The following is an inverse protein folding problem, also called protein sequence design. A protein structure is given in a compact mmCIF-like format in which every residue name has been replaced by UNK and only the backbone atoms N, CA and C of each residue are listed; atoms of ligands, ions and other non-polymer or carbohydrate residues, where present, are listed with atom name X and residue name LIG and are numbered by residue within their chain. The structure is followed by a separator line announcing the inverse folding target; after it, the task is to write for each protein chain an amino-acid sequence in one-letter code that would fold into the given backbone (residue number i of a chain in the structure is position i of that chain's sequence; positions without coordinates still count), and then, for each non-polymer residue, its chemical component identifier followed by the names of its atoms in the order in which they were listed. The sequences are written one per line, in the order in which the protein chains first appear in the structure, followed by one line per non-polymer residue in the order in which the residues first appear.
data_IF_583002565620
#
_entry.id   IF_583002565620
#
_cell.length_a   1.000
_cell.length_b   1.000
_cell.length_c   1.000
_cell.angle_alpha   90.00
_cell.angle_beta   90.00
_cell.angle_gamma   90.00
#
_symmetry.space_group_name_H-M   'P 1'
#
loop_
_entity.id
_entity.type
_entity.pdbx_description
1 polymer ?
#
# COMPACT_ATOMS: atom_id res chain seq x y z
N UNK A 1 31.86 -14.26 12.73
CA UNK A 1 30.84 -13.83 12.57
C UNK A 1 29.51 -13.98 12.35
N UNK A 2 28.40 -13.32 13.82
CA UNK A 2 27.43 -14.03 13.89
C UNK A 2 26.54 -13.56 12.52
N UNK A 3 25.68 -14.79 12.51
CA UNK A 3 24.94 -14.64 11.01
C UNK A 3 23.62 -13.36 11.61
N UNK A 4 23.46 -12.53 10.59
CA UNK A 4 22.81 -11.44 10.97
C UNK A 4 21.42 -12.28 11.47
N UNK A 5 20.80 -11.81 12.53
CA UNK A 5 19.24 -12.40 13.04
C UNK A 5 18.36 -12.06 12.01
N UNK A 6 17.87 -13.03 11.42
CA UNK A 6 16.69 -12.89 10.42
C UNK A 6 15.94 -12.16 11.11
N UNK A 7 14.88 -11.04 10.39
CA UNK A 7 14.29 -9.88 11.08
C UNK A 7 12.83 -10.74 11.16
N UNK A 8 12.22 -11.25 11.87
CA UNK A 8 11.49 -12.06 12.62
C UNK A 8 10.27 -10.68 12.28
N UNK A 9 9.00 -10.76 11.57
CA UNK A 9 8.13 -10.16 12.27
C UNK A 9 7.29 -10.57 13.74
N UNK A 10 7.22 -9.79 14.39
CA UNK A 10 7.06 -9.85 15.86
C UNK A 10 5.25 -11.11 15.69
N UNK A 11 4.41 -10.36 14.49
CA UNK A 11 3.36 -11.67 14.66
C UNK A 11 3.73 -12.75 12.73
N UNK A 12 3.88 -13.64 12.95
CA UNK A 12 3.59 -14.16 11.59
C UNK A 12 2.16 -14.92 11.39
N UNK A 13 1.49 -14.87 9.98
CA UNK A 13 0.41 -15.68 9.73
C UNK A 13 1.23 -17.57 9.26
N UNK A 14 1.54 -18.06 9.97
CA UNK A 14 2.21 -19.75 9.30
C UNK A 14 0.98 -20.32 8.38
N UNK A 15 0.40 -20.10 8.48
CA UNK A 15 -1.29 -20.73 7.92
C UNK A 15 -1.42 -20.38 6.38
N UNK A 16 -0.91 -18.94 6.37
CA UNK A 16 -0.66 -18.31 5.13
C UNK A 16 0.43 -18.39 4.02
N UNK A 17 1.36 -19.53 4.89
CA UNK A 17 2.82 -19.23 4.35
C UNK A 17 4.12 -18.68 5.06
N UNK A 18 4.96 -19.23 4.65
CA UNK A 18 6.41 -18.19 5.53
C UNK A 18 6.35 -17.26 4.93
N UNK A 19 6.39 -15.65 5.24
CA UNK A 19 6.59 -14.69 4.78
C UNK A 19 8.36 -14.39 4.69
N UNK A 20 8.61 -15.08 5.49
CA UNK A 20 10.65 -15.48 5.49
C UNK A 20 10.63 -15.04 4.04
N UNK A 21 11.85 -14.48 4.05
CA UNK A 21 12.82 -14.00 2.76
C UNK A 21 13.89 -14.93 2.05
N UNK A 22 13.81 -14.69 0.40
CA UNK A 22 14.69 -15.42 -0.30
C UNK A 22 16.11 -14.63 0.42
N UNK A 23 16.91 -15.54 0.28
CA UNK A 23 18.34 -15.12 1.05
C UNK A 23 19.10 -14.29 0.04
N UNK A 24 18.55 -13.53 -1.24
CA UNK A 24 19.27 -12.95 -2.01
C UNK A 24 18.44 -11.15 -2.76
N UNK A 25 17.34 -11.22 -1.65
CA UNK A 25 16.52 -9.91 -2.19
C UNK A 25 16.90 -8.76 -1.27
N UNK A 26 17.72 -7.83 -1.64
CA UNK A 26 18.07 -6.69 -0.68
C UNK A 26 16.69 -5.75 -0.62
N UNK A 27 16.38 -5.03 0.29
CA UNK A 27 17.09 -4.38 1.10
C UNK A 27 17.27 -4.85 2.15
N UNK A 28 17.58 -4.07 3.69
CA UNK A 28 17.15 -4.01 5.14
C UNK A 28 15.56 -4.93 5.20
N UNK A 29 14.66 -5.46 5.97
CA UNK A 29 13.42 -5.67 6.10
C UNK A 29 13.08 -4.78 7.19
N UNK A 30 12.11 -4.28 7.13
CA UNK A 30 11.81 -2.87 8.26
C UNK A 30 11.28 -4.11 9.58
N UNK A 31 12.01 -3.78 10.67
CA UNK A 31 11.21 -4.10 12.20
C UNK A 31 10.30 -3.78 12.01
N UNK A 32 8.89 -4.45 11.72
CA UNK A 32 7.59 -4.44 11.75
C UNK A 32 6.42 -5.69 12.92
N UNK A 33 6.08 -4.87 13.11
CA UNK A 33 4.93 -6.09 14.18
C UNK A 33 4.36 -6.74 13.18
N UNK A 34 3.51 -6.52 12.50
CA UNK A 34 3.36 -7.70 11.40
C UNK A 34 4.20 -7.81 10.03
N UNK A 35 3.61 -8.79 9.67
CA UNK A 35 4.39 -9.33 8.24
C UNK A 35 4.18 -8.49 6.94
N UNK A 36 5.17 -7.97 6.09
CA UNK A 36 5.95 -7.49 5.29
C UNK A 36 5.25 -7.91 3.99
N UNK A 37 3.84 -7.67 3.33
CA UNK A 37 3.13 -7.87 2.15
C UNK A 37 3.80 -7.40 0.49
N UNK A 38 4.34 -6.02 0.91
CA UNK A 38 5.05 -5.32 -0.43
C UNK A 38 5.78 -4.15 0.01
N UNK A 39 7.10 -3.77 0.11
CA UNK A 39 8.01 -2.94 0.21
C UNK A 39 7.77 -1.84 -0.81
N UNK A 40 7.07 -2.04 -2.05
CA UNK A 40 6.71 -0.76 -2.70
C UNK A 40 5.51 -1.52 -3.38
N UNK A 41 4.36 -1.32 -3.08
CA UNK A 41 2.97 -1.38 -3.82
C UNK A 41 2.55 -0.89 -4.92
N UNK A 42 2.34 -1.39 -5.94
CA UNK A 42 1.88 -0.89 -7.26
C UNK A 42 0.74 0.20 -6.59
N UNK A 43 0.54 1.37 -7.64
CA UNK A 43 -0.73 2.51 -6.79
C UNK A 43 -1.98 1.67 -6.67
N UNK A 44 -2.61 1.67 -7.79
CA UNK A 44 -3.65 0.25 -8.12
C UNK A 44 -3.68 -0.86 -6.97
N UNK A 45 -2.52 -1.26 -6.52
CA UNK A 45 -2.99 -2.09 -4.81
C UNK A 45 -3.07 -1.80 -3.85
N UNK A 46 -2.46 -0.54 -3.67
CA UNK A 46 -3.04 0.30 -2.44
C UNK A 46 -4.16 0.65 -2.56
N UNK A 47 -4.71 1.33 -3.66
CA UNK A 47 -6.18 1.91 -3.81
C UNK A 47 -7.04 1.05 -3.35
N UNK A 48 -6.80 -0.48 -4.39
CA UNK A 48 -7.86 -1.92 -4.27
C UNK A 48 -7.89 -2.42 -3.00
N UNK A 49 -6.91 -2.52 -2.10
CA UNK A 49 -6.56 -2.72 -1.37
C UNK A 49 -7.01 -1.95 0.43
N UNK A 50 -7.30 -1.12 0.09
CA UNK A 50 -8.14 0.26 0.97
C UNK A 50 -9.35 -0.56 1.39
N UNK A 51 -9.63 -0.44 2.79
CA UNK A 51 -10.57 -0.94 3.61
C UNK A 51 -12.08 0.64 3.43
N UNK A 52 -13.35 -0.12 3.14
CA UNK A 52 -14.00 0.92 3.32
C UNK A 52 -14.39 2.23 4.89
N UNK A 53 -13.22 1.56 6.11
CA UNK A 53 -13.04 2.50 6.90
C UNK A 53 -11.88 3.29 6.51
N UNK A 54 -10.90 3.24 5.62
CA UNK A 54 -10.26 4.18 5.39
C UNK A 54 -10.49 5.74 4.53
N UNK A 55 -11.43 4.79 3.77
CA UNK A 55 -12.17 6.25 2.71
C UNK A 55 -12.99 6.90 3.77
N UNK A 56 -14.04 6.25 5.27
CA UNK A 56 -14.49 6.82 5.72
C UNK A 56 -13.45 7.67 6.51
N UNK A 57 -12.61 7.51 7.04
CA UNK A 57 -11.59 8.23 7.99
C UNK A 57 -10.82 9.49 6.86
N UNK A 58 -10.92 9.38 5.60
CA UNK A 58 -10.38 10.37 4.71
C UNK A 58 -11.26 10.95 4.52
N UNK A 59 -12.52 10.91 3.96
CA UNK A 59 -13.28 11.64 4.04
C UNK A 59 -14.10 12.50 5.13
N UNK A 60 -13.92 12.12 6.37
CA UNK A 60 -13.76 12.71 7.57
C UNK A 60 -12.60 13.84 7.84
N UNK A 61 -11.59 13.70 7.65
CA UNK A 61 -10.59 13.98 7.25
C UNK A 61 -10.38 15.49 6.27
N UNK A 62 -10.81 14.64 5.47
CA UNK A 62 -10.67 15.86 4.59
C UNK A 62 -11.96 16.80 4.40
N UNK A 63 -12.92 16.79 4.96
CA UNK A 63 -13.98 17.43 5.04
C UNK A 63 -13.87 18.67 6.29
N UNK A 64 -12.82 18.40 7.16
CA UNK A 64 -12.49 19.24 8.18
C UNK A 64 -11.99 20.28 7.72
N UNK A 65 -11.21 20.34 6.62
CA UNK A 65 -10.41 21.44 5.85
C UNK A 65 -11.80 22.53 5.49
N UNK A 66 -12.68 22.21 4.59
CA UNK A 66 -13.63 23.04 4.26
C UNK A 66 -14.83 23.21 5.92
N UNK A 67 -15.06 22.61 6.40
CA UNK A 67 -15.78 22.62 7.31
C UNK A 67 -15.22 23.72 8.67
N UNK A 68 -13.87 23.40 8.70
CA UNK A 68 -12.67 24.34 9.52
C UNK A 68 -12.88 25.97 8.77
N UNK A 69 -13.10 25.97 7.58
CA UNK A 69 -13.27 28.14 7.38
C UNK A 69 -14.59 27.89 7.26
N UNK A 70 -15.52 27.36 7.21
CA UNK A 70 -17.14 27.73 7.27
C UNK A 70 -17.13 28.01 8.54
N UNK A 71 -16.14 27.30 9.96
CA UNK A 71 -16.37 27.60 11.38
C UNK A 71 -15.39 29.57 11.26
N UNK A 72 -14.81 29.28 11.03
CA UNK A 72 -13.52 30.63 11.37
C UNK A 72 -14.05 31.24 10.70
N UNK A 73 -15.04 31.49 9.83
CA UNK A 73 -15.91 32.23 8.87
C UNK A 73 -17.05 32.75 9.79
N UNK A 74 -17.92 31.74 10.67
CA UNK A 74 -18.63 32.18 11.53
C UNK A 74 -18.24 32.59 12.84
N UNK A 75 -17.22 32.58 13.52
CA UNK A 75 -16.45 33.40 14.23
C UNK A 75 -15.71 34.50 14.27
N UNK A 76 -15.24 34.75 13.16
CA UNK A 76 -14.79 36.01 12.24
C UNK A 76 -15.38 36.37 11.23
N UNK A 77 -16.80 37.09 11.00
CA UNK A 77 -16.97 37.52 9.32
C UNK A 77 -15.77 38.21 8.24
N UNK A 78 -15.28 37.21 7.42
CA UNK A 78 -14.73 38.55 6.80
C UNK A 78 -15.19 39.49 5.77
N UNK A 79 -16.96 39.28 5.74
CA UNK A 79 -17.86 40.07 4.94
C UNK A 79 -17.30 40.27 3.33
N UNK A 80 -16.75 38.96 3.03
CA UNK A 80 -16.32 39.20 1.39
C UNK A 80 -17.71 39.17 0.39
N UNK A 81 -17.64 38.92 -0.73
CA UNK A 81 -18.54 39.05 -1.53
C UNK A 81 -19.30 37.18 -1.62
N UNK A 82 -20.63 36.73 -1.63
CA UNK A 82 -20.74 35.66 -2.09
C UNK A 82 -20.14 35.06 -3.25
N UNK A 83 -19.61 35.32 -3.98
CA UNK A 83 -18.81 34.65 -5.14
C UNK A 83 -17.44 34.19 -5.07
N UNK A 84 -16.95 35.44 -4.28
CA UNK A 84 -15.03 35.10 -3.63
C UNK A 84 -15.97 33.63 -2.43
N UNK A 85 -16.63 34.21 -1.73
CA UNK A 85 -16.52 33.04 -0.91
C UNK A 85 -16.71 31.30 -1.26
N UNK A 86 -17.64 31.36 -2.38
CA UNK A 86 -17.80 30.51 -3.39
C UNK A 86 -16.33 29.61 -3.74
N UNK A 87 -15.36 30.76 -4.28
CA UNK A 87 -14.29 30.01 -4.63
C UNK A 87 -13.47 29.39 -3.59
N UNK A 88 -13.18 30.24 -2.34
CA UNK A 88 -12.76 29.63 -1.21
C UNK A 88 -13.05 28.53 -0.87
N UNK A 89 -14.57 27.72 -0.64
CA UNK A 89 -15.09 26.71 -0.83
C UNK A 89 -14.57 25.80 -1.46
N UNK A 90 -14.60 26.05 -2.90
CA UNK A 90 -14.13 24.98 -3.73
C UNK A 90 -12.62 24.49 -3.89
N UNK A 91 -11.99 26.07 -3.46
CA UNK A 91 -10.37 25.37 -3.20
C UNK A 91 -9.94 24.66 -2.24
N UNK A 92 -10.73 25.17 -1.05
CA UNK A 92 -11.14 24.14 0.30
C UNK A 92 -11.14 22.44 0.26
N UNK A 93 -12.12 22.50 -0.35
CA UNK A 93 -12.87 21.44 -1.36
C UNK A 93 -11.75 20.49 -1.61
N UNK A 94 -11.02 21.44 -2.66
CA UNK A 94 -10.02 20.62 -3.70
C UNK A 94 -8.92 20.36 -2.86
N UNK A 95 -8.49 20.98 -1.68
CA UNK A 95 -7.21 20.70 -0.63
C UNK A 95 -7.70 19.27 0.34
N UNK A 96 -9.37 19.50 0.55
CA UNK A 96 -9.96 18.70 1.44
C UNK A 96 -9.72 17.04 1.12
N UNK A 97 -9.91 16.95 -0.40
CA UNK A 97 -10.22 15.91 -1.44
C UNK A 97 -8.59 14.91 -1.58
N UNK A 98 -7.57 16.11 -1.39
CA UNK A 98 -6.24 15.64 -1.74
C UNK A 98 -5.70 15.33 -0.47
N UNK A 99 -5.92 15.72 0.65
CA UNK A 99 -6.04 15.48 2.45
C UNK A 99 -6.91 14.15 2.43
N UNK A 100 -8.12 14.23 1.64
CA UNK A 100 -8.94 12.94 2.17
C UNK A 100 -8.13 11.49 1.49
N UNK A 101 -7.24 11.47 -0.16
CA UNK A 101 -7.07 10.39 -0.97
C UNK A 101 -5.41 10.21 0.16
N UNK A 102 -5.05 11.45 0.91
CA UNK A 102 -3.21 11.24 1.00
C UNK A 102 -3.69 10.01 2.31
N UNK A 103 -4.60 9.89 3.44
CA UNK A 103 -5.21 9.63 4.61
C UNK A 103 -5.58 7.82 4.15
N UNK A 104 -6.39 8.13 3.07
CA UNK A 104 -6.40 6.67 2.21
C UNK A 104 -5.40 5.94 2.02
N UNK A 105 -4.63 6.27 1.30
CA UNK A 105 -3.19 5.97 0.58
C UNK A 105 -2.76 5.50 2.23
N UNK A 106 -1.73 6.35 2.90
CA UNK A 106 -1.17 6.29 3.68
C UNK A 106 -1.57 5.16 4.54
N UNK A 107 -2.93 4.92 5.24
CA UNK A 107 -3.27 3.74 5.80
C UNK A 107 -3.39 2.50 5.21
N UNK A 108 -3.67 2.30 3.14
CA UNK A 108 -3.65 1.36 3.06
C UNK A 108 -2.11 0.87 2.85
N UNK A 109 -1.22 1.61 2.96
CA UNK A 109 0.53 1.56 2.26
C UNK A 109 0.98 1.05 4.07
N UNK A 110 0.71 1.35 4.88
CA UNK A 110 0.95 1.46 5.78
C UNK A 110 0.76 -0.29 6.35
N UNK A 111 -0.46 -1.03 5.79
CA UNK A 111 -0.89 -2.09 5.93
C UNK A 111 0.53 -3.39 5.02
N UNK A 112 0.38 -2.96 3.79
CA UNK A 112 1.80 -3.44 2.75
C UNK A 112 3.11 -3.73 3.91
N UNK A 113 3.27 -2.14 4.42
CA UNK A 113 4.87 -2.28 5.56
C UNK A 113 4.49 -2.90 6.44
N UNK A 114 3.47 -3.47 6.63
CA UNK A 114 3.48 -4.71 8.14
C UNK A 114 3.12 -3.44 9.58
N UNK A 115 3.00 -2.32 8.99
CA UNK A 115 2.96 -0.98 10.34
C UNK A 115 1.99 -1.09 11.07
N UNK A 116 1.04 -1.63 10.54
CA UNK A 116 -0.81 -2.14 11.43
C UNK A 116 -0.97 -3.59 10.50
N UNK A 117 -2.10 -3.75 11.61
CA UNK A 117 -2.87 -5.13 11.57
C UNK A 117 -3.29 -4.96 9.83
N UNK A 118 -2.90 -6.03 9.20
CA UNK A 118 -2.77 -6.52 7.80
C UNK A 118 -3.22 -8.39 7.24
N UNK A 119 -3.96 -9.04 8.53
CA UNK A 119 -4.03 -9.95 8.12
C UNK A 119 -5.03 -10.70 6.72
N UNK A 120 -5.94 -9.47 7.17
CA UNK A 120 -6.80 -9.16 5.71
C UNK A 120 -6.11 -9.28 4.26
N UNK A 121 -5.25 -8.51 4.15
CA UNK A 121 -4.21 -7.93 2.88
C UNK A 121 -3.57 -9.46 2.76
N UNK A 122 -2.88 -9.76 4.02
CA UNK A 122 -1.58 -10.78 3.51
C UNK A 122 -3.01 -12.09 2.66
N UNK A 123 -4.10 -12.11 3.26
CA UNK A 123 -5.03 -13.54 2.60
C UNK A 123 -5.83 -13.26 1.16
N UNK A 124 -5.89 -11.48 1.20
CA UNK A 124 -6.13 -11.30 -0.60
C UNK A 124 -4.57 -11.58 -1.37
N UNK A 125 -3.70 -11.06 -0.93
CA UNK A 125 -2.57 -11.02 -1.73
C UNK A 125 -2.39 -12.50 -1.93
N UNK A 126 -2.21 -13.45 -1.02
CA UNK A 126 -1.89 -15.09 -1.11
C UNK A 126 -3.01 -15.15 -2.25
N UNK A 127 -4.30 -15.08 -1.87
CA UNK A 127 -5.25 -15.14 -2.85
C UNK A 127 -5.10 -14.85 -4.24
N UNK A 128 -4.71 -14.01 -4.39
CA UNK A 128 -4.73 -13.12 -6.00
C UNK A 128 -3.19 -13.68 -6.34
N UNK A 129 -2.05 -13.92 -5.96
CA UNK A 129 -1.07 -14.36 -6.08
C UNK A 129 -1.13 -15.46 -6.57
N UNK A 130 -2.07 -16.77 -5.71
CA UNK A 130 -2.00 -17.92 -6.21
C UNK A 130 -2.15 -18.21 -7.41
N UNK A 131 -3.72 -16.83 -7.60
CA UNK A 131 -4.19 -17.43 -8.36
C UNK A 131 -3.54 -16.63 -9.73
N UNK A 132 -2.61 -15.99 -9.59
CA UNK A 132 -1.49 -15.58 -11.26
C UNK A 132 -0.87 -16.59 -11.39
N UNK A 133 -0.61 -17.59 -10.51
CA UNK A 133 0.30 -18.51 -10.69
C UNK A 133 -0.33 -19.67 -11.63
N UNK A 134 -1.68 -19.59 -11.04
CA UNK A 134 -1.99 -21.25 -11.62
C UNK A 134 -2.80 -20.65 -13.00
N UNK A 135 -2.62 -19.41 -13.29
CA UNK A 135 -3.15 -19.19 -14.77
C UNK A 135 -1.63 -19.06 -15.44
N UNK A 136 -0.34 -18.74 -14.96
CA UNK A 136 0.79 -18.78 -15.30
C UNK A 136 1.09 -17.13 -15.81
N UNK A 137 0.25 -16.83 -15.02
CA UNK A 137 0.43 -15.04 -15.10
C UNK A 137 1.74 -14.80 -14.55
N UNK A 138 2.38 -12.92 -14.66
CA UNK A 138 3.70 -12.57 -13.75
C UNK A 138 2.76 -12.55 -12.98
N UNK A 139 3.50 -12.25 -11.65
CA UNK A 139 3.32 -12.29 -9.90
C UNK A 139 2.77 -10.68 -10.26
N UNK A 140 3.56 -9.83 -10.09
CA UNK A 140 3.56 -8.20 -10.59
C UNK A 140 3.64 -7.90 -11.50
N UNK A 141 2.79 -8.12 -12.75
CA UNK A 141 2.50 -7.58 -14.10
C UNK A 141 3.38 -7.93 -15.01
N UNK A 142 3.48 -7.40 -16.20
CA UNK A 142 4.24 -7.10 -17.05
C UNK A 142 4.76 -5.51 -17.40
N UNK A 143 6.03 -5.05 -17.69
CA UNK A 143 6.53 -4.06 -17.65
C UNK A 143 7.00 -3.46 -19.01
N UNK A 144 6.96 -2.29 -19.42
CA UNK A 144 7.56 -2.09 -21.00
C UNK A 144 9.20 -1.10 -20.66
N UNK A 145 9.43 -1.02 -19.35
CA UNK A 145 10.80 -1.03 -18.93
C UNK A 145 11.72 -2.25 -19.06
N UNK A 146 13.08 -1.59 -19.58
CA UNK A 146 13.99 -2.82 -19.41
C UNK A 146 14.27 -2.94 -17.74
N UNK A 147 14.76 -4.34 -17.60
CA UNK A 147 14.96 -4.41 -15.97
C UNK A 147 16.03 -3.39 -15.56
N UNK A 148 16.64 -2.67 -15.90
CA UNK A 148 17.92 -1.60 -15.58
C UNK A 148 16.67 -0.18 -15.25
N UNK A 149 16.02 0.13 -15.70
CA UNK A 149 14.81 0.92 -15.17
C UNK A 149 14.13 0.46 -14.28
N UNK A 150 13.40 -0.76 -14.43
CA UNK A 150 12.79 -1.08 -13.40
C UNK A 150 13.53 -1.24 -11.72
N UNK A 151 14.68 -1.75 -11.92
CA UNK A 151 15.26 -1.50 -10.51
C UNK A 151 15.87 -0.25 -10.21
N UNK A 152 15.88 0.91 -11.19
CA UNK A 152 15.96 2.44 -11.09
C UNK A 152 14.64 2.56 -10.37
N UNK A 153 13.63 2.84 -10.74
CA UNK A 153 11.91 3.12 -10.53
C UNK A 153 12.00 2.35 -8.85
N UNK A 154 12.10 0.97 -8.74
CA UNK A 154 12.13 0.42 -7.56
C UNK A 154 12.89 1.15 -6.54
N UNK A 155 14.12 1.76 -6.66
CA UNK A 155 15.07 2.11 -6.11
C UNK A 155 14.32 3.99 -5.02
N UNK A 156 13.83 4.22 -6.41
CA UNK A 156 12.95 6.02 -5.96
C UNK A 156 11.84 5.40 -5.34
N UNK A 157 11.03 4.72 -5.32
CA UNK A 157 9.37 4.58 -5.48
C UNK A 157 9.29 3.67 -3.84
N UNK A 158 10.33 2.61 -3.18
CA UNK A 158 10.40 2.21 -2.22
C UNK A 158 10.06 2.74 -1.13
N UNK A 159 9.37 2.49 -0.44
CA UNK A 159 8.56 3.18 1.10
C UNK A 159 8.59 4.53 1.03
N UNK A 160 8.54 5.03 0.00
CA UNK A 160 8.34 6.51 0.00
C UNK A 160 6.46 6.95 0.48
N UNK A 161 5.95 5.89 0.13
CA UNK A 161 4.66 6.41 1.13
C UNK A 161 4.78 6.51 2.31
N UNK A 162 5.90 6.30 3.26
CA UNK A 162 5.86 6.81 4.40
C UNK A 162 6.10 8.37 4.22
N UNK A 163 6.82 8.93 3.41
CA UNK A 163 6.96 10.56 3.35
C UNK A 163 6.19 11.40 2.14
N UNK A 164 4.53 10.58 1.93
CA UNK A 164 3.56 10.81 0.97
C UNK A 164 3.26 12.65 1.37
N UNK A 165 3.40 12.61 2.35
CA UNK A 165 2.74 13.99 2.94
C UNK A 165 3.75 14.88 2.92
N UNK A 166 5.32 14.61 2.13
CA UNK A 166 5.86 16.19 2.28
C UNK A 166 5.61 15.64 0.48
N UNK A 167 6.56 14.46 -0.24
CA UNK A 167 6.61 13.71 -1.63
C UNK A 167 5.77 13.35 -2.18
N UNK A 168 4.36 13.11 -2.75
CA UNK A 168 3.69 12.56 -3.04
C UNK A 168 4.30 11.73 -4.32
N UNK A 169 4.86 11.08 -3.96
CA UNK A 169 5.53 9.85 -4.97
C UNK A 169 4.75 8.26 -5.22
N UNK A 170 4.70 7.94 -5.83
CA UNK A 170 3.80 6.56 -6.05
C UNK A 170 4.54 5.43 -7.08
N UNK A 171 4.42 4.31 -6.62
CA UNK A 171 4.90 3.23 -7.46
C UNK A 171 3.76 2.84 -8.61
N UNK A 172 4.36 3.28 -10.19
CA UNK A 172 3.34 3.05 -11.37
C UNK A 172 4.20 1.90 -12.42
N UNK A 173 5.07 1.73 -11.54
CA UNK A 173 6.04 0.50 -12.50
C UNK A 173 5.54 -0.75 -11.88
N UNK A 174 5.33 -1.36 -12.76
CA UNK A 174 5.40 -2.95 -12.69
C UNK A 174 7.47 -3.42 -12.47
N UNK A 175 7.27 -3.97 -11.75
CA UNK A 175 8.55 -4.87 -11.47
C UNK A 175 9.00 -5.61 -10.54
N UNK A 176 9.90 -6.63 -9.75
CA UNK A 176 10.33 -7.27 -9.16
C UNK A 176 10.84 -7.34 -7.95
N UNK A 177 11.07 -6.21 -7.84
CA UNK A 177 11.71 -5.74 -6.61
C UNK A 177 10.88 -5.45 -5.17
N UNK A 178 9.96 -6.13 -4.53
CA UNK A 178 8.80 -5.82 -3.68
C UNK A 178 9.17 -6.79 -2.45
N UNK A 179 10.71 -6.98 -2.32
CA UNK A 179 11.06 -7.41 -0.86
C UNK A 179 11.03 -8.53 -0.19
N UNK A 180 9.84 -9.23 -0.83
CA UNK A 180 9.13 -10.87 -0.35
C UNK A 180 9.88 -12.15 -0.72
N UNK A 181 9.65 -13.08 -0.27
CA UNK A 181 9.84 -14.13 -0.89
C UNK A 181 8.50 -14.70 -1.84
N UNK A 182 8.68 -14.67 -2.90
CA UNK A 182 7.90 -15.26 -4.14
C UNK A 182 7.73 -16.70 -4.08
N UNK A 183 7.86 -17.64 -4.06
CA UNK A 183 8.41 -18.93 -3.77
C UNK A 183 7.33 -19.62 -2.80
N UNK A 184 6.91 -18.68 -1.76
CA UNK A 184 5.18 -19.15 -0.74
C UNK A 184 4.10 -19.09 -2.12
N UNK A 185 3.72 -18.45 -3.02
CA UNK A 185 2.40 -18.64 -3.87
C UNK A 185 3.13 -19.71 -4.66
N UNK A 186 3.90 -19.92 -5.20
CA UNK A 186 4.27 -21.48 -6.36
C UNK A 186 3.80 -22.44 -5.00
N UNK A 187 4.44 -22.60 -4.24
CA UNK A 187 4.08 -23.60 -2.98
C UNK A 187 2.66 -23.71 -2.70
N UNK A 188 1.92 -22.69 -2.67
CA UNK A 188 0.61 -22.75 -2.20
C UNK A 188 -0.53 -23.23 -3.42
N UNK A 189 -0.04 -22.36 -4.69
CA UNK A 189 -0.64 -22.78 -5.71
C UNK A 189 -0.71 -24.64 -6.13
N UNK A 190 0.84 -25.29 -6.30
CA UNK A 190 0.82 -26.59 -6.15
C UNK A 190 0.00 -27.11 -4.89
N UNK A 191 0.03 -26.77 -3.62
CA UNK A 191 -0.49 -27.30 -2.79
C UNK A 191 -2.60 -27.50 -3.27
N UNK A 192 -2.64 -26.48 -3.54
CA UNK A 192 -4.34 -26.08 -4.18
C UNK A 192 -4.60 -27.28 -5.65
N UNK A 193 -3.73 -27.01 -6.35
CA UNK A 193 -3.87 -27.66 -7.14
C UNK A 193 -3.49 -29.24 -7.25
N UNK A 194 -2.98 -30.13 -6.51
CA UNK A 194 -2.95 -31.02 -5.78
C UNK A 194 -3.86 -31.47 -4.88
N UNK A 195 -5.21 -30.98 -4.16
CA UNK A 195 -6.29 -30.94 -3.84
C UNK A 195 -7.31 -31.31 -4.53
N UNK A 196 -7.40 -30.36 -5.70
CA UNK A 196 -8.12 -30.01 -6.55
C UNK A 196 -8.17 -31.41 -7.57
N UNK A 197 -7.17 -31.93 -7.88
CA UNK A 197 -6.82 -33.25 -8.43
C UNK A 197 -7.75 -34.47 -7.83
N UNK A 198 -7.45 -34.22 -6.88
CA UNK A 198 -7.82 -35.41 -5.45
C UNK A 198 -9.30 -35.27 -5.05
N UNK A 199 -10.00 -34.54 -5.67
CA UNK A 199 -11.06 -33.90 -5.77
C UNK A 199 -12.22 -34.73 -7.08
#
# INVERSE_FOLDING_TARGET
MEPKREVHSVTEYPELGETRRSAGVFPTALNSEYPLIDCDPHFKRVIGYARPSDYAVGAFWGSMIPAGILAMERFSPTNIPRVEWRSCMRVSGGVGLMAAFFFVYTRSVNRFYGFSENRREVEMDMREMTDKVKRGEPLYGKSTLSSYLQSAAARQSRYSGVFVHIMPWFNFVNHDHHGVDTAKYYRNAERELEAERRR
#
